data_IF_002252289254
#
_entry.id   IF_002252289254
#
_cell.length_a   1.000
_cell.length_b   1.000
_cell.length_c   1.000
_cell.angle_alpha   90.00
_cell.angle_beta   90.00
_cell.angle_gamma   90.00
#
_symmetry.space_group_name_H-M   'P 1'
#
loop_
_entity.id
_entity.type
_entity.pdbx_description
1 polymer ?
#
# COMPACT_ATOMS: atom_id res chain seq x y z
N UNK A 1 -2.81 -16.07 -4.83
CA UNK A 1 -2.15 -15.72 -3.85
C UNK A 1 -2.29 -13.90 -4.53
N UNK A 2 -2.41 -14.12 -5.46
CA UNK A 2 -2.62 -12.13 -5.95
C UNK A 2 -3.33 -11.53 -5.24
N UNK A 3 -4.73 -12.13 -5.10
CA UNK A 3 -6.50 -11.79 -4.63
C UNK A 3 -5.98 -11.68 -3.02
N UNK A 4 -4.97 -12.09 -2.14
CA UNK A 4 -4.55 -11.97 -0.88
C UNK A 4 -4.14 -10.27 -1.20
N UNK A 5 -2.77 -10.58 -1.69
CA UNK A 5 -1.94 -9.14 -1.86
C UNK A 5 -3.12 -8.02 -2.08
N UNK A 6 -4.01 -8.05 -3.04
CA UNK A 6 -4.60 -7.32 -3.63
C UNK A 6 -5.77 -6.71 -2.28
N UNK A 7 -6.50 -7.37 -1.68
CA UNK A 7 -6.90 -7.48 -0.61
C UNK A 7 -6.39 -6.30 0.44
N UNK A 8 -4.87 -6.92 0.90
CA UNK A 8 -3.93 -6.33 2.03
C UNK A 8 -3.67 -5.02 1.07
N UNK A 9 -3.66 -4.29 0.12
CA UNK A 9 -3.43 -3.47 -0.69
C UNK A 9 -4.73 -2.60 -0.54
N UNK A 10 -5.93 -2.95 -0.91
CA UNK A 10 -7.29 -2.60 -0.96
C UNK A 10 -7.70 -2.17 0.29
N UNK A 11 -7.27 -3.03 1.33
CA UNK A 11 -7.26 -2.40 3.07
C UNK A 11 -6.53 -1.47 3.63
N UNK A 12 -4.95 -1.18 2.98
CA UNK A 12 -4.67 -0.23 3.45
C UNK A 12 -4.41 0.73 3.04
N UNK A 13 -5.35 0.77 1.29
CA UNK A 13 -5.77 2.15 0.64
C UNK A 13 -6.49 3.16 1.12
N UNK A 14 -7.49 1.96 1.81
CA UNK A 14 -9.17 2.22 1.92
C UNK A 14 -8.83 3.15 3.27
N UNK A 15 -8.13 2.80 4.15
CA UNK A 15 -7.95 3.64 5.22
C UNK A 15 -6.55 4.20 5.80
N UNK A 16 -5.83 3.35 6.26
CA UNK A 16 -4.29 3.67 6.57
C UNK A 16 -3.36 4.44 5.73
N UNK A 17 -3.45 4.41 4.70
CA UNK A 17 -2.55 5.21 3.51
C UNK A 17 -3.01 6.40 3.65
N UNK A 18 -4.45 7.24 3.80
CA UNK A 18 -4.81 8.32 3.86
C UNK A 18 -3.98 9.09 4.80
N UNK A 19 -3.60 8.63 6.02
CA UNK A 19 -2.93 9.47 7.14
C UNK A 19 -1.56 9.35 6.53
N UNK A 20 -0.99 8.69 5.84
CA UNK A 20 0.55 8.72 5.59
C UNK A 20 1.17 10.17 5.44
N UNK A 21 2.37 10.50 6.39
CA UNK A 21 2.87 11.12 5.81
C UNK A 21 4.39 11.14 6.03
N UNK A 22 5.10 11.26 4.60
CA UNK A 22 6.50 10.65 4.93
C UNK A 22 7.62 12.57 4.78
N UNK A 23 8.86 12.93 5.00
CA UNK A 23 9.60 13.67 5.03
C UNK A 23 10.16 13.93 3.81
N UNK A 24 10.08 15.20 3.00
CA UNK A 24 10.78 15.70 1.65
C UNK A 24 11.54 15.27 1.44
N UNK A 25 12.69 14.10 1.93
CA UNK A 25 14.18 13.71 1.23
C UNK A 25 13.60 12.41 0.23
N UNK A 26 14.92 12.73 -0.74
CA UNK A 26 15.01 11.12 -1.46
C UNK A 26 15.20 10.02 -0.69
N UNK A 27 14.57 8.79 -1.13
CA UNK A 27 14.76 7.36 -0.68
C UNK A 27 15.14 6.61 -1.05
N UNK A 28 16.54 6.03 -0.85
CA UNK A 28 16.47 4.02 -2.13
C UNK A 28 15.28 3.70 -2.08
N UNK A 29 15.20 2.60 -3.10
CA UNK A 29 13.85 2.06 -3.01
C UNK A 29 14.18 0.50 -2.20
N UNK A 30 15.45 0.28 -1.57
CA UNK A 30 14.99 -0.65 -0.37
C UNK A 30 14.99 -0.13 0.79
N UNK A 31 14.97 1.41 0.97
CA UNK A 31 14.48 1.50 2.00
C UNK A 31 13.44 2.07 2.03
N UNK A 32 12.48 2.28 0.82
CA UNK A 32 11.08 2.45 0.64
C UNK A 32 10.30 1.01 1.02
N UNK A 33 10.73 0.06 0.52
CA UNK A 33 10.65 -1.02 0.65
C UNK A 33 10.39 -1.89 2.20
N UNK A 34 11.57 -1.30 3.28
CA UNK A 34 11.72 -1.73 4.84
C UNK A 34 10.32 -0.90 5.61
N UNK A 35 9.94 0.83 5.06
CA UNK A 35 9.32 1.27 5.48
C UNK A 35 7.76 0.68 5.34
N UNK A 36 7.37 0.96 3.82
CA UNK A 36 6.17 0.24 3.79
C UNK A 36 5.69 -1.26 4.35
N UNK A 37 6.95 -2.15 4.30
CA UNK A 37 6.51 -3.35 4.64
C UNK A 37 5.75 -3.50 6.38
N UNK A 38 6.60 -2.64 6.95
CA UNK A 38 6.25 -2.19 8.50
C UNK A 38 5.56 -1.70 8.82
N UNK A 39 4.58 -0.48 7.64
CA UNK A 39 3.55 0.16 7.69
C UNK A 39 2.31 -0.66 7.10
N UNK A 40 2.33 -1.56 6.38
CA UNK A 40 1.37 -2.35 6.22
C UNK A 40 1.13 -3.64 7.03
N UNK A 41 2.68 -4.35 7.46
CA UNK A 41 2.38 -5.33 8.67
C UNK A 41 1.75 -4.58 10.04
N UNK A 42 1.36 -3.62 10.03
CA UNK A 42 1.03 -2.95 11.40
C UNK A 42 -0.67 -2.56 11.15
N UNK A 43 -0.59 -2.30 9.89
CA UNK A 43 -2.39 -1.94 9.21
C UNK A 43 -3.15 -3.56 9.30
N UNK A 44 -2.42 -4.44 8.65
CA UNK A 44 -3.45 -5.77 8.52
C UNK A 44 -2.65 -6.55 9.55
N UNK A 45 -2.14 -6.59 11.12
CA UNK A 45 -1.74 -7.28 11.84
C UNK A 45 -3.05 -8.20 12.91
N UNK A 46 -4.11 -7.22 12.65
CA UNK A 46 -5.39 -7.90 13.78
C UNK A 46 -6.13 -8.84 12.48
N UNK A 47 -5.69 -9.46 11.54
CA UNK A 47 -6.34 -10.26 10.48
C UNK A 47 -5.78 -11.54 10.34
N UNK A 48 -4.21 -11.76 11.54
CA UNK A 48 -3.33 -12.78 12.40
C UNK A 48 -2.33 -13.05 11.05
N UNK A 49 -1.30 -13.76 11.65
CA UNK A 49 0.16 -13.86 11.29
C UNK A 49 -0.03 -14.72 9.38
N UNK A 50 -0.96 -15.23 9.16
CA UNK A 50 -1.44 -15.77 7.49
C UNK A 50 -1.06 -14.73 6.92
N UNK A 51 -1.68 -13.60 7.27
CA UNK A 51 -2.18 -12.35 6.53
C UNK A 51 -1.07 -11.55 6.54
N UNK A 52 -0.58 -11.23 7.88
CA UNK A 52 1.08 -10.28 8.26
C UNK A 52 1.92 -10.91 7.34
N UNK A 53 2.22 -12.29 6.80
CA UNK A 53 3.46 -12.50 6.22
C UNK A 53 3.87 -12.17 5.12
N UNK A 54 2.52 -11.51 4.16
CA UNK A 54 2.33 -11.38 2.86
C UNK A 54 3.05 -9.62 3.03
N UNK A 55 2.94 -8.78 4.20
CA UNK A 55 3.33 -7.48 4.02
C UNK A 55 4.27 -7.09 3.49
N UNK A 56 5.53 -7.52 3.34
CA UNK A 56 6.35 -6.96 2.08
C UNK A 56 6.41 -7.24 0.78
N UNK A 57 5.68 -8.23 0.44
CA UNK A 57 4.82 -8.18 -1.06
C UNK A 57 3.69 -7.09 -1.53
N UNK A 58 2.78 -6.92 -0.48
CA UNK A 58 2.26 -5.94 -0.54
C UNK A 58 2.74 -4.78 -0.60
N UNK A 59 4.13 -4.21 0.22
CA UNK A 59 4.65 -3.30 0.29
C UNK A 59 5.58 -2.81 -1.37
N UNK A 60 5.82 -3.69 -1.37
CA UNK A 60 6.97 -3.86 -2.81
C UNK A 60 5.47 -3.36 -3.91
N UNK A 61 4.44 -3.91 -3.83
CA UNK A 61 3.47 -3.77 -5.06
C UNK A 61 3.00 -2.14 -4.52
N UNK A 62 2.75 -1.72 -3.66
CA UNK A 62 2.17 0.07 -3.06
C UNK A 62 3.23 0.33 -3.46
N UNK A 63 4.46 0.27 -3.59
CA UNK A 63 5.65 1.38 -4.10
C UNK A 63 5.40 1.33 -5.35
N UNK A 64 5.48 0.44 -6.17
CA UNK A 64 5.41 0.39 -7.50
C UNK A 64 4.30 1.12 -8.12
N UNK A 65 2.77 1.05 -7.97
CA UNK A 65 1.93 1.43 -7.90
C UNK A 65 2.26 3.05 -7.83
N UNK A 66 2.29 3.92 -6.75
CA UNK A 66 3.00 4.91 -6.61
C UNK A 66 3.82 5.67 -6.89
N UNK A 67 4.78 4.97 -7.38
CA UNK A 67 6.02 5.50 -8.33
C UNK A 67 5.15 5.69 -9.99
N UNK A 68 4.52 4.45 -10.44
CA UNK A 68 4.27 4.59 -11.82
C UNK A 68 3.05 5.55 -11.25
N UNK A 69 2.25 6.12 -10.34
CA UNK A 69 1.41 7.40 -10.24
C UNK A 69 1.68 8.69 -10.17
N UNK A 70 3.42 8.42 -10.18
CA UNK A 70 3.84 9.93 -9.61
C UNK A 70 3.91 10.19 -8.25
N UNK A 71 3.41 9.58 -7.42
CA UNK A 71 3.40 10.05 -5.75
C UNK A 71 4.94 9.81 -5.69
N UNK A 72 5.87 9.19 -6.51
CA UNK A 72 7.08 9.45 -5.97
C UNK A 72 8.14 9.64 -7.32
N UNK A 73 8.50 10.96 -7.17
CA UNK A 73 8.96 11.21 -8.54
C UNK A 73 11.12 10.73 -8.30
N UNK A 74 11.21 10.26 -9.25
CA UNK A 74 12.09 9.24 -9.56
C UNK A 74 13.54 10.32 -10.02
N UNK A 75 14.63 9.81 -9.80
CA UNK A 75 16.04 10.30 -10.22
C UNK A 75 16.81 9.06 -10.45
N UNK A 76 17.51 9.11 -11.13
CA UNK A 76 18.63 7.88 -11.56
C UNK A 76 19.75 8.77 -11.54
N UNK A 77 20.50 7.99 -10.31
CA UNK A 77 21.79 8.66 -10.22
C UNK A 77 23.16 8.06 -11.05
N UNK A 78 24.08 9.09 -11.11
CA UNK A 78 25.20 8.47 -12.37
C UNK A 78 26.25 7.17 -11.43
N UNK A 79 25.62 6.70 -10.45
CA UNK A 79 26.09 5.05 -9.65
C UNK A 79 25.37 3.88 -9.83
N UNK A 80 23.92 4.08 -10.78
CA UNK A 80 23.23 3.22 -11.17
C UNK A 80 22.38 2.83 -9.87
N UNK A 81 22.01 3.65 -9.27
CA UNK A 81 21.01 3.48 -8.49
C UNK A 81 19.89 4.46 -8.51
N UNK A 82 18.17 4.47 -8.36
CA UNK A 82 17.20 5.37 -8.02
C UNK A 82 17.32 5.51 -7.05
N UNK A 83 16.72 6.78 -7.05
CA UNK A 83 16.18 7.62 -5.71
C UNK A 83 14.69 8.27 -5.77
N UNK A 84 13.91 7.87 -5.11
CA UNK A 84 12.58 7.95 -4.92
C UNK A 84 12.11 9.55 -3.82
N UNK A 85 11.56 10.57 -4.50
CA UNK A 85 11.06 11.56 -3.22
C UNK A 85 9.65 11.56 -3.34
N UNK A 86 9.08 11.59 -1.91
CA UNK A 86 7.86 12.09 -1.74
C UNK A 86 7.16 12.86 -1.94
N UNK A 87 6.02 12.85 -2.99
CA UNK A 87 5.16 13.62 -3.91
C UNK A 87 3.95 14.11 -2.82
N UNK A 88 3.78 14.44 -2.02
CA UNK A 88 2.71 14.88 -0.75
C UNK A 88 0.76 14.86 -1.58
N UNK A 89 0.75 16.22 -2.29
CA UNK A 89 -0.26 16.37 -3.22
C UNK A 89 -0.77 15.36 -3.92
N UNK A 90 -0.08 14.64 -4.80
CA UNK A 90 -0.20 13.72 -6.18
C UNK A 90 -0.19 12.59 -5.54
N UNK A 91 0.13 12.43 -4.29
CA UNK A 91 -0.13 11.07 -3.17
C UNK A 91 -1.65 10.83 -2.76
N UNK A 92 -1.89 12.01 -2.51
CA UNK A 92 -3.33 12.09 -2.08
C UNK A 92 -4.41 12.22 -3.17
N UNK A 93 -3.85 12.49 -3.96
CA UNK A 93 -4.89 12.48 -5.34
C UNK A 93 -4.67 11.14 -5.65
N UNK A 94 -3.91 10.20 -5.76
CA UNK A 94 -3.09 8.85 -6.01
C UNK A 94 -4.11 7.76 -5.23
N UNK A 95 -4.38 7.97 -3.73
CA UNK A 95 -5.28 7.60 -2.83
C UNK A 95 -6.85 7.60 -2.92
N UNK A 96 -7.20 8.92 -3.53
CA UNK A 96 -8.51 9.09 -3.78
C UNK A 96 -8.69 8.61 -5.16
N UNK A 97 -8.31 8.14 -5.67
CA UNK A 97 -8.43 8.32 -6.75
C UNK A 97 -8.71 6.35 -7.30
N UNK A 98 -7.77 5.64 -6.57
CA UNK A 98 -8.07 4.23 -6.26
C UNK A 98 -8.77 3.77 -5.51
N UNK A 99 -9.25 4.47 -4.20
CA UNK A 99 -10.50 4.58 -3.28
C UNK A 99 -11.65 4.23 -3.82
N UNK A 100 -11.76 5.55 -5.36
CA UNK A 100 -12.82 5.33 -5.73
C UNK A 100 -12.78 3.97 -7.49
N UNK A 101 -11.56 4.01 -7.97
CA UNK A 101 -11.42 2.77 -8.81
C UNK A 101 -11.70 1.74 -7.84
N UNK A 102 -10.87 1.14 -7.07
CA UNK A 102 -10.96 -0.17 -6.84
C UNK A 102 -12.03 -0.52 -6.10
N UNK A 103 -12.34 -1.86 -6.86
CA UNK A 103 -13.64 -2.52 -6.69
C UNK A 103 -13.55 -3.30 -5.56
N UNK A 104 -12.34 -3.95 -5.03
CA UNK A 104 -12.87 -4.44 -3.27
C UNK A 104 -12.73 -3.08 -2.53
N UNK A 105 -11.72 -2.04 -2.66
CA UNK A 105 -12.55 -1.11 -1.93
C UNK A 105 -14.01 -0.62 -2.20
N UNK A 106 -14.29 -0.50 -3.35
CA UNK A 106 -15.87 -0.23 -3.38
C UNK A 106 -17.08 -1.34 -3.01
N UNK A 107 -16.86 -2.78 -3.12
CA UNK A 107 -17.42 -3.72 -2.40
C UNK A 107 -17.59 -3.36 -0.88
N UNK A 108 -16.29 -3.11 -0.09
CA UNK A 108 -15.18 -3.31 1.43
C UNK A 108 -17.06 -2.05 1.41
N UNK A 109 -17.07 -0.91 0.88
CA UNK A 109 -17.95 0.24 1.27
C UNK A 109 -19.63 -0.35 1.25
N UNK A 110 -19.47 -0.95 0.83
CA UNK A 110 -21.20 -1.53 0.12
C UNK A 110 -21.53 -1.97 1.44
N UNK A 111 -20.36 -3.35 1.82
CA UNK A 111 -20.66 -4.65 3.00
C UNK A 111 -20.74 -4.10 4.39
N UNK A 112 -19.72 -2.87 4.44
CA UNK A 112 -19.37 -2.28 5.77
C UNK A 112 -18.61 -2.94 6.24
N UNK A 113 -18.10 -2.36 7.62
CA UNK A 113 -16.98 -2.77 8.49
C UNK A 113 -16.54 -4.57 8.44
N UNK A 114 -17.36 -5.30 8.42
CA UNK A 114 -17.42 -6.94 8.85
C UNK A 114 -16.80 -7.26 7.63
N UNK A 115 -17.07 -6.51 6.38
CA UNK A 115 -15.92 -6.81 5.05
C UNK A 115 -14.97 -8.22 4.80
N UNK A 116 -13.80 -7.11 5.90
CA UNK A 116 -12.32 -7.06 5.79
C UNK A 116 -12.29 -8.55 6.61
N UNK A 117 -12.71 -8.73 7.84
CA UNK A 117 -12.68 -9.83 8.48
C UNK A 117 -13.25 -11.04 8.07
N UNK A 118 -14.52 -10.89 7.47
CA UNK A 118 -14.83 -11.96 6.50
C UNK A 118 -13.93 -12.70 4.86
N UNK A 119 -13.59 -11.14 4.36
CA UNK A 119 -12.89 -11.58 3.41
C UNK A 119 -11.11 -12.29 3.47
N UNK A 120 -10.84 -11.60 4.71
CA UNK A 120 -9.26 -12.21 5.08
C UNK A 120 -9.17 -13.74 5.48
N UNK A 121 -10.95 -13.76 6.50
CA UNK A 121 -10.91 -15.11 6.99
C UNK A 121 -11.16 -16.60 5.54
N UNK A 122 -11.75 -15.74 4.81
CA UNK A 122 -11.95 -16.91 3.45
C UNK A 122 -10.82 -16.99 3.05
N UNK A 123 -10.03 -15.90 2.66
CA UNK A 123 -8.36 -16.04 1.78
C UNK A 123 -7.51 -16.53 2.63
N UNK A 124 -7.51 -17.22 4.30
CA UNK A 124 -6.10 -17.74 4.70
C UNK A 124 -6.71 -19.02 5.09
N UNK A 125 -8.22 -19.39 5.19
CA UNK A 125 -8.57 -21.02 5.74
C UNK A 125 -7.54 -21.73 4.75
#
# INVERSE_FOLDING_TARGET
MTDLIDHILAYYIAGPAADLSVAPRFYPYGELQLIFDDKIAVAVRKFGPKVRKHSKEAGKTFIDLMIEKGAWSTNEGEYGGSMHQFQADRFREVIREEQKANAIIVKAKAEGPAYWDKAFGELVA
#
